data_IF_617116178963
#
_entry.id   IF_617116178963
#
_cell.length_a   1.000
_cell.length_b   1.000
_cell.length_c   1.000
_cell.angle_alpha   90.00
_cell.angle_beta   90.00
_cell.angle_gamma   90.00
#
_symmetry.space_group_name_H-M   'P 1'
#
loop_
_entity.id
_entity.type
_entity.pdbx_description
1 polymer ?
#
# COMPACT_ATOMS: atom_id res chain seq x y z
N UNK A 1 -3.36 -10.86 -62.67
CA UNK A 1 -2.99 -10.32 -61.11
C UNK A 1 -3.40 -11.12 -60.36
N UNK A 2 -3.13 -12.04 -59.52
CA UNK A 2 -3.62 -12.68 -58.66
C UNK A 2 -3.74 -11.90 -57.04
N UNK A 3 -4.88 -11.72 -56.66
CA UNK A 3 -4.97 -11.27 -55.47
C UNK A 3 -4.76 -12.71 -54.14
N UNK A 4 -3.47 -12.43 -53.82
CA UNK A 4 -3.34 -13.46 -52.68
C UNK A 4 -4.24 -12.91 -51.67
N UNK A 5 -5.18 -14.01 -51.51
CA UNK A 5 -6.06 -13.53 -50.15
C UNK A 5 -4.94 -13.48 -48.80
N UNK A 6 -4.64 -12.60 -48.30
CA UNK A 6 -4.14 -12.71 -46.92
C UNK A 6 -4.53 -13.55 -45.54
N UNK A 7 -4.03 -14.57 -45.33
CA UNK A 7 -4.65 -16.04 -44.16
C UNK A 7 -5.09 -15.19 -42.71
N UNK A 8 -5.97 -14.91 -42.16
CA UNK A 8 -6.28 -14.38 -40.90
C UNK A 8 -5.01 -14.27 -40.27
N UNK A 9 -4.46 -15.56 -39.80
CA UNK A 9 -3.27 -15.37 -39.28
C UNK A 9 -1.87 -14.44 -40.13
N UNK A 10 -2.10 -14.26 -40.96
CA UNK A 10 -1.10 -12.72 -41.98
C UNK A 10 -1.82 -11.43 -41.45
N UNK A 11 -3.07 -11.44 -41.71
CA UNK A 11 -3.81 -10.41 -40.96
C UNK A 11 -3.73 -9.86 -39.16
N UNK A 12 -3.70 -10.78 -38.35
CA UNK A 12 -3.50 -10.86 -36.89
C UNK A 12 -2.01 -10.53 -36.96
N UNK A 13 -1.14 -11.09 -37.80
CA UNK A 13 -0.13 -10.68 -37.85
C UNK A 13 0.23 -9.39 -38.22
N UNK A 14 -0.12 -8.79 -39.16
CA UNK A 14 -0.44 -7.38 -39.64
C UNK A 14 -0.94 -6.33 -38.55
N UNK A 15 -2.19 -7.03 -37.80
CA UNK A 15 -2.79 -6.07 -36.59
C UNK A 15 -1.86 -5.96 -35.65
N UNK A 16 -0.98 -7.29 -35.09
CA UNK A 16 -0.16 -7.38 -34.26
C UNK A 16 1.49 -6.27 -34.32
N UNK A 17 1.05 -5.83 -36.23
CA UNK A 17 2.39 -5.25 -36.96
C UNK A 17 3.49 -5.08 -35.56
N UNK A 18 4.65 -5.42 -35.84
CA UNK A 18 6.25 -5.44 -35.57
C UNK A 18 6.38 -4.60 -34.33
N UNK A 19 7.17 -4.81 -33.27
CA UNK A 19 7.85 -4.02 -32.60
C UNK A 19 7.52 -2.62 -31.86
N UNK A 20 6.22 -2.59 -31.99
CA UNK A 20 5.45 -1.09 -31.75
C UNK A 20 5.32 -1.71 -29.94
N UNK A 21 6.07 -1.06 -29.07
CA UNK A 21 5.90 -0.88 -27.56
C UNK A 21 4.28 -0.76 -27.36
N UNK A 22 3.41 -1.85 -26.82
CA UNK A 22 2.37 -2.17 -26.66
C UNK A 22 1.86 -1.15 -25.54
N UNK A 23 1.32 -0.17 -25.55
CA UNK A 23 0.95 0.99 -24.89
C UNK A 23 -0.21 0.12 -23.96
N UNK A 24 0.27 0.47 -22.85
CA UNK A 24 -0.43 -0.83 -22.02
C UNK A 24 -1.60 -0.35 -21.58
N UNK A 25 -2.88 -0.25 -22.09
CA UNK A 25 -4.00 0.23 -22.10
C UNK A 25 -4.38 -1.15 -21.00
N UNK A 26 -5.78 -0.02 -20.34
CA UNK A 26 -6.61 -1.28 -18.97
C UNK A 26 -7.32 -1.20 -20.29
N UNK A 27 -8.39 -2.56 -19.78
CA UNK A 27 -9.64 -2.69 -20.46
C UNK A 27 -10.67 -1.88 -19.09
N UNK A 28 -11.23 -1.91 -19.83
CA UNK A 28 -13.07 -1.34 -19.32
C UNK A 28 -13.33 -2.42 -17.71
N UNK A 29 -12.51 -3.50 -18.25
CA UNK A 29 -13.42 -4.77 -16.61
C UNK A 29 -11.93 -4.18 -15.27
N UNK A 30 -10.87 -3.57 -15.87
CA UNK A 30 -9.56 -3.89 -15.31
C UNK A 30 -10.01 -2.58 -14.49
N UNK A 31 -10.78 -1.19 -15.50
CA UNK A 31 -11.11 -0.32 -14.78
C UNK A 31 -11.82 -0.26 -13.50
N UNK A 32 -12.85 -0.71 -14.00
CA UNK A 32 -14.53 -1.12 -13.08
C UNK A 32 -13.70 -1.71 -11.66
N UNK A 33 -13.07 -3.22 -12.29
CA UNK A 33 -12.38 -3.68 -10.97
C UNK A 33 -11.44 -2.90 -10.09
N UNK A 34 -10.51 -1.97 -10.68
CA UNK A 34 -10.05 -0.52 -10.02
C UNK A 34 -10.77 0.29 -9.13
N UNK A 35 -11.62 0.55 -9.83
CA UNK A 35 -12.73 1.73 -8.86
C UNK A 35 -13.81 1.39 -7.56
N UNK A 36 -14.02 -0.28 -8.44
CA UNK A 36 -14.46 -1.55 -6.73
C UNK A 36 -13.35 -1.09 -5.47
N UNK A 37 -12.44 -1.71 -6.14
CA UNK A 37 -11.34 -2.09 -4.70
C UNK A 37 -11.04 -0.72 -4.07
N UNK A 38 -10.77 0.63 -4.92
CA UNK A 38 -10.58 1.94 -4.43
C UNK A 38 -11.58 2.40 -3.54
N UNK A 39 -12.94 2.17 -4.21
CA UNK A 39 -14.13 2.86 -3.01
C UNK A 39 -14.19 1.57 -1.75
N UNK A 40 -13.89 0.82 -2.05
CA UNK A 40 -13.92 -0.25 -0.60
C UNK A 40 -12.88 0.17 0.08
N UNK A 41 -11.58 0.55 -0.28
CA UNK A 41 -10.42 1.16 0.32
C UNK A 41 -10.66 2.79 1.26
N UNK A 42 -11.67 3.32 0.31
CA UNK A 42 -11.64 4.67 0.70
C UNK A 42 -12.89 4.73 1.53
N UNK A 43 -13.68 3.99 1.50
CA UNK A 43 -14.82 3.95 2.78
C UNK A 43 -14.13 3.20 3.81
N UNK A 44 -13.28 2.28 4.09
CA UNK A 44 -12.59 2.38 5.16
C UNK A 44 -11.76 3.47 5.82
N UNK A 45 -11.21 4.10 4.39
CA UNK A 45 -10.16 5.33 5.46
C UNK A 45 -11.61 6.46 6.20
N UNK A 46 -12.45 6.64 5.33
CA UNK A 46 -13.07 7.66 5.22
C UNK A 46 -14.08 7.51 6.88
N UNK A 47 -14.02 6.20 7.13
CA UNK A 47 -14.29 6.27 8.63
C UNK A 47 -13.48 6.58 9.76
N UNK A 48 -12.03 5.64 9.12
CA UNK A 48 -10.96 6.38 10.44
C UNK A 48 -10.91 7.61 10.05
N UNK A 49 -10.71 8.08 9.37
CA UNK A 49 -10.49 10.09 9.00
C UNK A 49 -11.59 10.23 9.70
N UNK A 50 -13.43 10.44 10.19
CA UNK A 50 -14.36 10.26 10.36
C UNK A 50 -13.90 10.61 12.35
N UNK A 51 -13.35 9.23 12.67
CA UNK A 51 -12.98 9.19 14.09
C UNK A 51 -11.98 9.94 14.15
N UNK A 52 -10.96 10.57 13.38
CA UNK A 52 -9.79 11.57 13.82
C UNK A 52 -10.00 12.75 14.04
N UNK A 53 -11.21 13.22 12.61
CA UNK A 53 -11.42 14.80 12.68
C UNK A 53 -12.66 14.97 13.62
N UNK A 54 -13.54 13.75 14.62
CA UNK A 54 -14.55 14.18 15.11
C UNK A 54 -15.72 14.79 14.32
N UNK A 55 -15.87 14.22 12.97
CA UNK A 55 -16.94 14.83 12.41
C UNK A 55 -17.13 13.34 10.74
N UNK A 56 -18.23 13.71 10.78
CA UNK A 56 -18.68 12.69 9.47
C UNK A 56 -17.93 13.17 7.90
N UNK A 57 -17.60 11.94 7.95
CA UNK A 57 -16.79 11.74 6.62
C UNK A 57 -16.96 10.59 5.65
N UNK A 58 -17.70 11.24 4.78
CA UNK A 58 -18.03 10.45 3.33
C UNK A 58 -16.86 10.57 1.93
N UNK A 59 -16.53 9.37 1.47
CA UNK A 59 -15.89 9.35 0.25
C UNK A 59 -17.01 8.33 -0.67
N UNK A 60 -17.54 9.37 -1.79
CA UNK A 60 -18.04 8.81 -2.80
C UNK A 60 -17.11 7.78 -3.89
N UNK A 61 -18.08 7.00 -4.40
CA UNK A 61 -17.30 6.59 -6.03
C UNK A 61 -16.97 7.20 -6.90
N UNK A 62 -15.78 6.66 -7.06
CA UNK A 62 -14.52 8.07 -8.14
C UNK A 62 -15.24 7.90 -9.57
N UNK A 63 -14.55 8.73 -10.13
CA UNK A 63 -13.97 8.59 -11.35
C UNK A 63 -12.52 7.90 -11.80
N UNK A 64 -12.62 7.16 -13.04
CA UNK A 64 -11.04 6.45 -13.27
C UNK A 64 -11.14 6.72 -14.64
N UNK A 65 -9.77 7.25 -15.04
CA UNK A 65 -9.28 7.92 -16.38
C UNK A 65 -7.46 7.46 -16.26
N UNK A 66 -7.50 6.91 -17.49
CA UNK A 66 -5.82 6.95 -17.74
C UNK A 66 -5.18 8.54 -18.31
N UNK A 67 -4.27 8.58 -17.86
CA UNK A 67 -3.41 9.90 -18.28
C UNK A 67 -1.90 9.71 -17.83
N UNK A 68 -1.36 11.06 -18.30
CA UNK A 68 0.13 11.15 -18.64
C UNK A 68 0.57 11.69 -17.28
N UNK A 69 1.69 11.98 -16.41
CA UNK A 69 2.79 12.81 -16.45
C UNK A 69 2.23 14.13 -16.36
N UNK A 70 2.64 14.72 -18.07
CA UNK A 70 2.51 15.93 -18.68
C UNK A 70 1.20 16.43 -18.43
N UNK A 71 0.29 15.60 -18.94
CA UNK A 71 -1.26 15.75 -19.20
C UNK A 71 -1.81 16.11 -17.30
N UNK A 72 -1.05 15.50 -16.29
CA UNK A 72 -1.46 15.90 -15.34
C UNK A 72 -1.44 16.87 -14.74
N UNK A 73 -0.05 17.67 -14.87
CA UNK A 73 0.50 19.15 -14.67
C UNK A 73 0.08 19.93 -15.51
N UNK A 74 -0.77 20.12 -16.47
CA UNK A 74 -1.19 21.41 -17.45
C UNK A 74 -2.74 21.41 -16.62
N UNK A 75 -3.20 20.17 -16.27
CA UNK A 75 -4.88 19.83 -16.01
C UNK A 75 -4.83 20.57 -14.10
N UNK A 76 -3.63 20.47 -13.34
CA UNK A 76 -3.84 20.76 -11.96
C UNK A 76 -2.37 21.42 -11.87
N UNK A 77 -2.31 23.20 -12.37
CA UNK A 77 -0.92 24.06 -12.20
C UNK A 77 -0.71 24.50 -10.89
N UNK A 78 -1.82 24.38 -9.89
CA UNK A 78 -2.09 24.74 -8.37
C UNK A 78 -1.05 24.00 -7.59
N UNK A 79 -0.27 24.10 -6.69
CA UNK A 79 0.33 23.44 -5.50
C UNK A 79 -0.80 22.85 -4.48
N UNK A 80 -1.07 21.13 -4.40
CA UNK A 80 -1.41 20.10 -3.58
C UNK A 80 -0.46 19.77 -2.44
N UNK A 81 -1.11 19.22 -1.34
CA UNK A 81 -0.55 18.39 -0.79
C UNK A 81 -0.48 16.96 -1.28
N UNK A 82 0.57 16.36 -1.44
CA UNK A 82 1.23 15.11 -1.81
C UNK A 82 0.90 13.83 -1.03
N UNK A 83 0.45 12.83 -0.58
CA UNK A 83 0.65 11.85 0.51
C UNK A 83 1.11 10.63 -0.22
N UNK A 84 2.83 10.14 -0.27
CA UNK A 84 3.00 9.02 -0.84
C UNK A 84 3.32 8.09 0.11
N UNK A 85 2.17 6.68 -0.49
CA UNK A 85 2.56 5.29 0.41
C UNK A 85 3.45 4.41 -0.62
N UNK A 86 4.29 4.01 -0.37
CA UNK A 86 4.75 2.61 -0.53
C UNK A 86 4.45 1.08 0.42
N UNK A 87 3.79 0.26 -1.10
CA UNK A 87 3.51 -1.43 -0.26
C UNK A 87 4.90 -2.17 -0.64
N UNK A 88 5.04 -2.54 0.83
CA UNK A 88 6.38 -3.32 0.99
C UNK A 88 5.89 -4.49 0.87
N UNK A 89 4.35 -5.18 1.19
CA UNK A 89 4.73 -6.51 1.26
C UNK A 89 2.73 -6.90 0.22
N UNK A 90 2.69 -8.07 -0.11
CA UNK A 90 1.62 -8.43 -1.50
C UNK A 90 1.73 -7.63 -2.15
N UNK A 91 1.82 -6.62 -2.45
CA UNK A 91 1.68 -5.67 -3.53
C UNK A 91 3.01 -4.57 -3.96
N UNK A 92 3.48 -4.37 -4.78
CA UNK A 92 4.58 -3.79 -4.69
C UNK A 92 4.46 -2.68 -6.15
N UNK A 93 4.27 -0.84 -5.46
CA UNK A 93 4.34 -0.36 -6.19
C UNK A 93 4.19 1.10 -5.05
N UNK A 94 4.08 2.11 -6.25
CA UNK A 94 4.17 3.38 -5.14
C UNK A 94 2.25 4.49 -5.32
N UNK A 95 1.51 4.44 -4.23
CA UNK A 95 0.56 4.95 -4.48
C UNK A 95 0.01 6.30 -4.05
N UNK A 96 -0.08 7.84 -5.09
CA UNK A 96 0.14 8.93 -4.38
C UNK A 96 -1.61 9.43 -4.27
N UNK A 97 -1.46 9.92 -3.18
CA UNK A 97 -3.11 11.15 -2.97
C UNK A 97 -2.67 12.20 -3.18
N UNK A 98 -3.38 13.22 -3.02
CA UNK A 98 -3.29 14.46 -3.58
C UNK A 98 -4.75 15.09 -2.79
N UNK A 99 -4.29 16.12 -2.48
CA UNK A 99 -5.30 16.92 -1.55
C UNK A 99 -5.01 18.22 -2.22
N UNK A 100 -6.28 19.60 -2.14
CA UNK A 100 -5.84 20.93 -2.35
C UNK A 100 -5.11 21.44 -0.94
N UNK A 101 -4.69 21.86 -1.09
CA UNK A 101 -3.48 22.50 0.42
C UNK A 101 -4.73 23.11 1.63
N UNK A 102 -5.70 23.66 0.79
CA UNK A 102 -6.74 24.33 2.14
C UNK A 102 -7.81 23.00 3.14
N UNK A 103 -8.07 22.19 1.65
CA UNK A 103 -8.97 21.18 2.47
C UNK A 103 -7.64 20.52 3.04
N UNK A 104 -6.59 20.40 3.00
CA UNK A 104 -5.67 19.50 4.07
C UNK A 104 -5.40 20.92 5.26
N UNK A 105 -5.44 21.91 5.27
CA UNK A 105 -5.16 22.27 6.33
C UNK A 105 -6.83 22.56 7.13
N UNK A 106 -7.77 22.26 6.74
CA UNK A 106 -9.38 22.05 6.97
C UNK A 106 -8.95 21.07 7.87
N UNK A 107 -8.34 19.89 7.25
CA UNK A 107 -8.26 18.72 8.76
C UNK A 107 -7.25 18.56 9.76
N UNK A 108 -5.85 19.65 8.91
CA UNK A 108 -4.78 20.23 10.24
C UNK A 108 -5.53 21.06 11.07
N UNK A 109 -6.79 22.05 11.22
CA UNK A 109 -7.29 22.58 12.18
C UNK A 109 -8.41 21.53 12.56
N UNK A 110 -8.95 20.44 12.23
CA UNK A 110 -9.84 19.98 13.25
C UNK A 110 -9.01 18.36 13.83
N UNK A 111 -8.00 18.15 13.42
CA UNK A 111 -7.40 17.40 14.24
C UNK A 111 -6.43 17.94 15.35
N UNK A 112 -6.04 19.03 15.21
CA UNK A 112 -5.98 19.75 16.35
C UNK A 112 -7.04 20.65 17.29
N UNK A 113 -7.99 20.19 17.02
CA UNK A 113 -9.21 20.44 18.10
C UNK A 113 -9.85 21.76 17.72
N UNK A 114 -9.71 22.37 16.56
CA UNK A 114 -10.78 23.38 15.82
C UNK A 114 -11.89 22.85 15.18
N UNK A 115 -12.77 23.91 14.94
CA UNK A 115 -13.89 23.31 13.99
C UNK A 115 -14.07 23.14 12.63
N UNK A 116 -12.86 23.61 12.10
CA UNK A 116 -12.46 24.06 10.50
C UNK A 116 -12.73 25.09 9.78
N UNK A 117 -13.18 26.17 10.62
CA UNK A 117 -13.19 27.62 9.98
C UNK A 117 -11.99 28.38 9.92
N UNK A 118 -10.95 27.86 10.11
CA UNK A 118 -9.78 28.56 10.78
C UNK A 118 -8.82 28.16 9.96
N UNK A 119 -8.46 27.67 8.82
CA UNK A 119 -7.26 26.80 8.89
C UNK A 119 -5.91 27.36 8.64
N UNK A 120 -5.09 26.87 9.07
CA UNK A 120 -3.56 27.42 8.64
C UNK A 120 -3.58 28.06 7.70
N UNK A 121 -2.98 29.45 7.02
CA UNK A 121 -2.76 30.25 5.96
C UNK A 121 -1.50 29.31 5.59
N UNK A 122 -0.43 29.05 5.79
CA UNK A 122 0.65 27.90 5.43
C UNK A 122 0.40 26.29 6.12
N UNK A 123 1.09 25.39 5.46
CA UNK A 123 1.13 24.15 6.05
C UNK A 123 3.00 23.79 6.27
N UNK A 124 3.31 24.17 7.55
CA UNK A 124 4.84 23.98 7.98
C UNK A 124 4.52 21.97 8.53
N UNK A 125 5.94 22.42 9.01
CA UNK A 125 6.31 20.75 9.41
C UNK A 125 5.04 20.29 10.20
N UNK A 126 4.75 20.88 10.94
CA UNK A 126 3.84 20.00 12.17
C UNK A 126 2.19 19.74 11.65
N UNK A 127 1.86 21.03 10.55
CA UNK A 127 0.93 20.50 10.10
C UNK A 127 0.62 19.51 8.84
N UNK A 128 2.01 19.07 8.65
CA UNK A 128 2.40 17.87 7.35
C UNK A 128 2.53 16.43 8.15
N UNK A 129 3.21 17.06 9.54
CA UNK A 129 2.66 15.98 10.63
C UNK A 129 1.69 15.15 11.19
N UNK A 130 0.91 16.01 11.25
CA UNK A 130 -0.51 15.94 11.65
C UNK A 130 -1.19 15.02 10.25
N UNK A 131 -0.79 15.82 9.33
CA UNK A 131 -1.75 15.07 7.79
C UNK A 131 -0.75 14.04 7.81
N UNK A 132 0.35 13.57 7.91
CA UNK A 132 1.01 12.84 8.12
C UNK A 132 0.24 10.92 8.66
N UNK A 133 0.19 11.43 9.99
CA UNK A 133 -0.32 10.66 11.18
C UNK A 133 -1.99 10.13 10.95
N UNK A 134 -2.82 11.50 10.39
CA UNK A 134 -3.94 10.80 9.71
C UNK A 134 -4.00 9.97 8.85
N UNK A 135 -3.20 10.12 7.72
CA UNK A 135 -2.91 9.44 6.85
C UNK A 135 -2.30 7.88 6.84
N UNK A 136 -1.37 8.13 7.83
CA UNK A 136 -0.79 7.22 8.18
C UNK A 136 -2.09 6.11 9.45
N UNK A 137 -2.57 6.15 9.83
CA UNK A 137 -4.06 5.31 10.35
C UNK A 137 -4.91 4.78 9.19
N UNK A 138 -5.45 6.19 8.56
CA UNK A 138 -6.32 5.86 7.06
C UNK A 138 -5.72 4.97 6.26
N UNK A 139 -4.28 4.99 6.14
CA UNK A 139 -3.68 3.78 4.61
C UNK A 139 -3.63 2.60 5.48
N UNK A 140 -3.46 2.34 7.02
CA UNK A 140 -3.57 1.25 7.47
C UNK A 140 -4.22 0.22 7.82
N UNK A 141 -5.57 1.02 7.88
CA UNK A 141 -6.99 0.26 8.12
C UNK A 141 -7.51 0.26 6.25
N UNK A 142 -7.05 1.31 5.42
CA UNK A 142 -7.11 0.44 4.20
C UNK A 142 -6.24 -1.02 3.51
N UNK A 143 -4.98 -0.88 4.32
CA UNK A 143 -4.00 -1.95 4.11
C UNK A 143 -4.59 -3.15 4.87
N UNK A 144 -5.11 -3.31 5.85
CA UNK A 144 -6.17 -3.97 6.29
C UNK A 144 -7.35 -4.48 5.14
N UNK A 145 -8.43 -3.51 4.90
CA UNK A 145 -9.31 -4.12 3.86
C UNK A 145 -8.78 -4.70 2.92
N UNK A 146 -7.57 -4.29 1.68
CA UNK A 146 -7.02 -4.86 1.15
C UNK A 146 -6.55 -5.89 1.09
N UNK A 147 -6.19 -6.55 2.42
CA UNK A 147 -5.56 -7.94 2.90
C UNK A 147 -6.70 -9.08 2.83
N UNK A 148 -7.52 -8.18 3.12
CA UNK A 148 -8.88 -9.29 3.13
C UNK A 148 -9.87 -9.32 1.74
N UNK A 149 -9.59 -8.42 0.93
CA UNK A 149 -9.98 -8.76 -0.44
C UNK A 149 -8.58 -9.22 -1.02
N UNK A 150 -7.44 -9.34 -0.71
CA UNK A 150 -6.35 -10.04 -1.61
C UNK A 150 -6.26 -11.54 -0.69
N UNK A 151 -6.88 -11.79 -0.27
CA UNK A 151 -6.81 -12.90 0.68
C UNK A 151 -5.36 -13.07 0.99
N UNK A 152 -4.14 -12.24 1.06
CA UNK A 152 -2.80 -11.74 1.61
C UNK A 152 -2.48 -10.55 2.33
N UNK A 153 -1.38 -10.92 3.19
CA UNK A 153 -1.15 -10.06 3.90
C UNK A 153 -0.12 -9.07 3.04
N UNK A 154 -0.76 -7.75 2.87
CA UNK A 154 -0.73 -6.51 2.53
C UNK A 154 -0.09 -5.41 3.55
N UNK A 155 0.92 -4.88 3.05
CA UNK A 155 1.66 -3.83 4.38
C UNK A 155 2.72 -2.51 3.11
N UNK A 156 2.15 -1.91 4.12
CA UNK A 156 2.86 -0.16 3.41
C UNK A 156 3.37 0.48 3.90
N UNK A 157 4.43 0.92 3.46
CA UNK A 157 5.48 1.78 4.67
C UNK A 157 4.77 3.28 5.24
N UNK A 158 4.95 3.86 6.15
CA UNK A 158 4.92 5.21 6.57
C UNK A 158 4.28 6.08 5.34
N UNK A 159 3.45 6.79 5.11
CA UNK A 159 3.13 7.69 4.08
C UNK A 159 4.32 9.03 4.42
N UNK A 160 4.56 9.79 3.47
CA UNK A 160 5.86 10.63 3.34
C UNK A 160 4.53 11.97 2.90
N UNK A 161 4.52 13.13 3.24
CA UNK A 161 3.76 13.85 3.18
C UNK A 161 4.52 15.36 2.71
N UNK A 162 4.45 15.78 1.24
CA UNK A 162 5.29 17.01 0.94
C UNK A 162 4.14 17.80 -0.01
N UNK A 163 4.50 19.36 0.19
CA UNK A 163 3.76 20.34 -0.96
C UNK A 163 4.17 20.10 -2.44
N UNK A 164 3.67 19.70 -3.36
CA UNK A 164 4.08 19.69 -4.68
C UNK A 164 3.17 20.54 -5.57
N UNK A 165 4.10 20.72 -6.23
CA UNK A 165 3.45 22.02 -7.23
C UNK A 165 4.02 21.30 -8.68
N UNK A 166 2.47 20.97 -9.34
CA UNK A 166 2.78 20.39 -10.59
C UNK A 166 3.10 21.19 -12.02
N UNK A 167 3.19 22.13 -11.45
CA UNK A 167 4.11 23.12 -12.57
C UNK A 167 5.19 23.31 -12.68
N UNK A 168 5.99 23.08 -11.92
CA UNK A 168 7.45 23.23 -11.67
C UNK A 168 7.98 21.73 -11.47
N UNK A 169 7.39 20.42 -10.80
CA UNK A 169 7.69 19.26 -9.77
C UNK A 169 6.89 17.83 -10.48
N UNK A 170 7.35 16.56 -10.88
CA UNK A 170 6.45 15.35 -10.92
C UNK A 170 6.46 14.65 -10.03
N UNK A 171 5.62 13.78 -10.35
CA UNK A 171 5.44 12.88 -9.56
C UNK A 171 6.40 11.79 -8.99
N UNK A 172 7.45 11.76 -8.32
CA UNK A 172 8.02 10.59 -8.08
C UNK A 172 7.67 8.89 -7.69
N UNK A 173 7.42 8.52 -8.48
CA UNK A 173 7.37 6.97 -8.33
C UNK A 173 7.93 6.16 -8.02
N UNK A 174 9.34 5.95 -8.34
CA UNK A 174 10.17 5.67 -8.80
C UNK A 174 12.07 5.67 -8.65
N UNK A 175 12.14 6.89 -7.57
CA UNK A 175 13.29 7.61 -7.33
C UNK A 175 13.80 8.51 -8.31
N UNK A 176 12.76 8.89 -9.17
CA UNK A 176 13.11 9.91 -10.22
C UNK A 176 13.66 9.96 -11.46
N UNK A 177 13.06 8.45 -11.87
CA UNK A 177 13.63 7.98 -13.11
C UNK A 177 12.25 8.17 -14.17
N UNK A 178 10.97 8.89 -13.87
CA UNK A 178 9.76 9.26 -14.43
C UNK A 178 9.81 10.12 -15.67
N UNK A 179 9.32 9.81 -17.03
CA UNK A 179 9.23 9.94 -18.37
C UNK A 179 8.01 10.99 -18.37
N UNK A 180 8.17 12.11 -19.29
CA UNK A 180 6.90 12.91 -19.71
C UNK A 180 5.08 11.75 -20.08
N UNK A 181 5.77 10.80 -20.85
CA UNK A 181 4.72 9.32 -21.28
C UNK A 181 4.39 8.61 -20.31
N UNK A 182 5.02 8.39 -19.29
CA UNK A 182 4.81 7.68 -18.51
C UNK A 182 3.23 7.58 -17.70
N UNK A 183 2.82 6.69 -18.34
CA UNK A 183 1.21 6.49 -18.54
C UNK A 183 0.80 6.46 -16.84
N UNK A 184 -0.30 6.84 -16.00
CA UNK A 184 -0.60 6.84 -15.17
C UNK A 184 -2.23 6.84 -14.82
N UNK A 185 -2.95 5.76 -13.77
CA UNK A 185 -4.12 5.91 -13.53
C UNK A 185 -4.31 6.97 -12.43
N UNK A 186 -5.32 7.83 -13.08
CA UNK A 186 -5.83 9.06 -11.81
C UNK A 186 -7.66 8.46 -11.42
N UNK A 187 -7.75 8.29 -10.45
CA UNK A 187 -8.96 8.12 -9.82
C UNK A 187 -9.18 9.16 -8.56
N UNK A 188 -10.35 9.57 -9.26
CA UNK A 188 -10.95 11.39 -8.48
C UNK A 188 -11.71 10.80 -7.35
N UNK A 189 -12.38 10.83 -6.14
CA UNK A 189 -12.96 10.54 -5.12
C UNK A 189 -13.35 11.81 -4.62
N UNK A 190 -14.80 12.36 -4.70
CA UNK A 190 -15.22 13.41 -4.02
C UNK A 190 -15.52 13.02 -2.59
N UNK A 191 -14.84 13.76 -1.61
CA UNK A 191 -14.50 13.79 -0.03
C UNK A 191 -15.58 15.09 0.12
N UNK A 192 -16.73 14.80 1.19
CA UNK A 192 -17.38 15.76 2.02
C UNK A 192 -16.99 14.94 3.82
N UNK A 193 -16.86 16.36 4.09
CA UNK A 193 -16.16 16.28 5.16
C UNK A 193 -17.48 17.66 6.42
N UNK A 194 -18.53 16.91 7.48
CA UNK A 194 -19.78 17.62 7.63
C UNK A 194 -19.45 18.93 8.08
N UNK A 195 -20.63 20.12 7.36
CA UNK A 195 -20.32 21.31 7.41
C UNK A 195 -19.22 21.82 7.14
N UNK A 196 -17.99 21.22 6.60
CA UNK A 196 -16.41 21.90 6.53
C UNK A 196 -16.23 21.81 4.99
N UNK A 197 -16.01 20.54 4.55
CA UNK A 197 -15.34 20.40 3.04
C UNK A 197 -16.20 19.56 2.23
N UNK A 198 -16.19 20.13 1.25
CA UNK A 198 -16.75 19.26 -0.68
C UNK A 198 -16.04 19.59 -1.23
N UNK A 199 -15.35 18.35 -1.39
CA UNK A 199 -14.11 18.45 -2.50
C UNK A 199 -13.89 17.62 -3.19
N UNK A 200 -12.49 17.35 -3.99
CA UNK A 200 -11.81 16.24 -4.32
C UNK A 200 -10.56 16.08 -3.69
N UNK A 201 -10.20 14.59 -3.98
CA UNK A 201 -9.10 14.18 -3.42
C UNK A 201 -8.51 13.16 -4.96
N UNK A 202 -7.43 13.17 -5.39
CA UNK A 202 -7.03 12.45 -6.32
C UNK A 202 -6.16 11.35 -5.77
N UNK A 203 -6.42 10.02 -6.22
CA UNK A 203 -5.00 8.84 -6.31
C UNK A 203 -4.50 9.06 -7.81
N UNK A 204 -3.20 8.62 -7.87
CA UNK A 204 -2.16 8.57 -8.83
C UNK A 204 -1.67 7.59 -8.79
N UNK A 205 -1.33 6.49 -9.89
CA UNK A 205 -0.69 5.06 -9.25
C UNK A 205 -0.18 4.69 -10.96
N UNK A 206 1.22 4.39 -10.86
CA UNK A 206 1.53 4.04 -12.30
C UNK A 206 0.43 2.77 -12.90
N UNK A 207 0.11 3.04 -14.37
CA UNK A 207 -0.10 2.05 -15.09
C UNK A 207 0.23 0.42 -14.55
N UNK A 208 1.61 0.21 -14.71
CA UNK A 208 2.08 -1.31 -14.15
C UNK A 208 1.47 -1.27 -13.02
N UNK A 209 1.92 -0.79 -11.93
CA UNK A 209 1.08 -1.18 -10.64
C UNK A 209 -0.51 -1.33 -10.67
N UNK A 210 -1.37 -0.43 -11.27
CA UNK A 210 -2.73 -0.79 -11.27
C UNK A 210 -3.41 -2.06 -12.11
N UNK A 211 -2.40 -2.39 -13.08
CA UNK A 211 -2.86 -3.46 -14.23
C UNK A 211 -2.30 -5.09 -13.09
N UNK A 212 -1.07 -4.35 -11.92
CA UNK A 212 -0.76 -5.95 -10.81
C UNK A 212 -2.15 -5.95 -9.95
N UNK A 213 -2.57 -5.03 -9.66
CA UNK A 213 -3.80 -5.12 -8.61
C UNK A 213 -4.60 -5.67 -8.96
N UNK A 214 -5.18 -4.89 -10.71
CA UNK A 214 -5.97 -5.36 -11.32
C UNK A 214 -6.22 -6.79 -11.16
N UNK A 215 -4.90 -7.52 -12.01
CA UNK A 215 -5.16 -8.73 -12.44
C UNK A 215 -5.04 -9.52 -11.07
N UNK A 216 -4.17 -9.25 -10.26
CA UNK A 216 -4.01 -10.44 -9.03
C UNK A 216 -5.97 -10.30 -8.47
N UNK A 217 -6.72 -8.97 -8.34
CA UNK A 217 -7.99 -9.30 -7.81
C UNK A 217 -8.80 -10.14 -9.28
N UNK A 218 -8.58 -9.87 -9.98
CA UNK A 218 -9.69 -10.94 -11.22
C UNK A 218 -8.79 -12.15 -10.86
N UNK A 219 -7.86 -12.22 -10.99
CA UNK A 219 -7.30 -14.04 -10.35
C UNK A 219 -8.32 -14.69 -9.35
N UNK A 220 -7.85 -13.87 -8.56
CA UNK A 220 -8.66 -14.42 -7.23
C UNK A 220 -10.11 -14.22 -7.05
N UNK A 221 -11.33 -13.67 -7.93
CA UNK A 221 -12.56 -13.94 -7.98
C UNK A 221 -12.73 -15.01 -9.38
N UNK A 222 -11.56 -15.22 -10.16
CA UNK A 222 -11.61 -16.46 -11.18
C UNK A 222 -11.59 -17.78 -10.69
N UNK A 223 -10.92 -17.79 -9.67
CA UNK A 223 -10.16 -19.00 -8.55
C UNK A 223 -9.19 -19.73 -9.46
N UNK A 224 -8.25 -19.08 -10.01
CA UNK A 224 -6.85 -19.78 -10.38
C UNK A 224 -6.12 -19.25 -9.35
N UNK A 225 -5.65 -20.99 -8.87
CA UNK A 225 -4.46 -20.59 -7.97
C UNK A 225 -3.42 -20.01 -8.81
N UNK A 226 -2.96 -18.51 -7.87
CA UNK A 226 -1.59 -18.13 -8.37
C UNK A 226 -0.68 -18.48 -8.82
N UNK A 227 -0.20 -18.84 -10.21
CA UNK A 227 1.13 -18.95 -10.25
C UNK A 227 2.30 -19.05 -9.44
N UNK A 228 2.94 -19.65 -8.33
CA UNK A 228 3.94 -19.75 -7.61
C UNK A 228 4.68 -20.36 -8.56
N UNK A 229 5.86 -19.50 -8.51
CA UNK A 229 7.14 -20.54 -9.56
C UNK A 229 7.40 -21.17 -8.78
N UNK A 230 7.24 -22.69 -9.41
CA UNK A 230 7.85 -23.57 -9.16
C UNK A 230 9.36 -23.70 -8.82
N UNK A 231 9.88 -23.33 -7.85
CA UNK A 231 11.55 -23.38 -7.88
C UNK A 231 11.89 -25.00 -8.54
N UNK A 232 12.58 -25.13 -9.70
CA UNK A 232 12.72 -26.72 -10.14
C UNK A 232 13.83 -26.66 -9.00
N UNK A 233 13.98 -27.64 -7.90
CA UNK A 233 14.53 -28.19 -6.96
C UNK A 233 15.11 -28.90 -8.26
N UNK A 234 16.14 -29.00 -8.48
CA UNK A 234 17.46 -29.96 -9.53
C UNK A 234 17.56 -30.78 -7.99
N UNK A 235 16.99 -31.89 -8.58
CA UNK A 235 18.46 -33.07 -8.04
C UNK A 235 18.95 -33.99 -8.93
N UNK A 236 20.13 -33.64 -8.46
CA UNK A 236 21.62 -34.16 -9.11
C UNK A 236 21.72 -35.02 -7.42
N UNK A 237 21.68 -36.77 -7.76
CA UNK A 237 22.11 -37.44 -6.34
C UNK A 237 24.05 -37.63 -6.99
N UNK A 238 24.69 -36.66 -6.38
CA UNK A 238 26.20 -37.03 -6.18
C UNK A 238 26.54 -38.00 -4.54
N UNK A 239 26.76 -39.30 -5.23
CA UNK A 239 27.47 -39.67 -3.96
C UNK A 239 28.30 -39.37 -3.10
N UNK A 240 28.67 -39.64 -1.45
CA UNK A 240 29.93 -40.42 -1.06
C UNK A 240 29.72 -40.84 0.48
N UNK A 241 29.85 -41.87 0.93
CA UNK A 241 30.50 -42.20 1.91
C UNK A 241 30.08 -41.46 3.34
N UNK A 242 29.45 -41.72 4.17
CA UNK A 242 29.85 -42.61 5.70
C UNK A 242 30.37 -41.99 6.32
N UNK A 243 29.76 -41.38 7.82
CA UNK A 243 30.66 -41.96 9.37
C UNK A 243 29.40 -41.55 10.29
N UNK A 244 29.47 -42.12 11.41
CA UNK A 244 29.00 -41.68 12.88
C UNK A 244 27.94 -41.94 13.45
N UNK A 245 27.51 -42.98 13.81
CA UNK A 245 27.11 -43.37 15.30
C UNK A 245 26.01 -43.29 15.60
N UNK A 246 25.30 -44.84 15.79
CA UNK A 246 23.97 -45.25 16.00
C UNK A 246 23.96 -44.81 17.68
N UNK A 247 23.12 -43.69 18.39
CA UNK A 247 22.85 -43.96 19.93
C UNK A 247 21.08 -44.37 20.14
N UNK A 248 20.87 -45.45 19.70
CA UNK A 248 19.16 -46.26 20.02
C UNK A 248 19.66 -46.61 21.42
N UNK A 249 18.21 -45.69 21.56
CA UNK A 249 17.61 -45.66 22.66
C UNK A 249 15.92 -46.23 22.47
N UNK A 250 15.61 -47.19 22.34
CA UNK A 250 14.25 -48.28 22.12
C UNK A 250 13.11 -47.49 23.08
N UNK A 251 11.97 -46.83 22.37
CA UNK A 251 10.80 -46.85 23.16
C UNK A 251 9.57 -48.02 22.29
N UNK A 252 9.08 -49.23 23.36
CA UNK A 252 8.46 -50.17 22.88
C UNK A 252 7.27 -49.57 22.87
N UNK A 253 6.21 -49.96 21.53
CA UNK A 253 5.02 -50.00 21.45
C UNK A 253 4.47 -51.16 22.54
N UNK A 254 3.13 -50.88 22.89
CA UNK A 254 2.34 -52.19 23.26
C UNK A 254 1.06 -52.25 22.29
N UNK A 255 1.04 -53.73 21.77
CA UNK A 255 -0.06 -54.30 20.89
C UNK A 255 -1.23 -54.95 22.09
N UNK A 256 -2.27 -54.83 20.95
CA UNK A 256 -3.43 -56.13 21.15
C UNK A 256 -4.46 -55.80 22.66
N UNK A 257 -5.81 -56.12 22.80
CA UNK A 257 -6.53 -56.72 21.26
C UNK A 257 -8.15 -56.45 22.00
N UNK A 258 -8.91 -56.82 21.23
CA UNK A 258 -10.47 -57.12 21.23
C UNK A 258 -11.62 -56.26 21.28
N UNK A 259 -12.42 -56.78 20.24
CA UNK A 259 -13.54 -56.78 19.83
C UNK A 259 -14.97 -55.91 20.27
N UNK A 260 -15.94 -56.00 19.69
CA UNK A 260 -17.29 -55.79 20.06
C UNK A 260 -18.17 -54.31 20.56
N UNK A 261 -19.01 -53.88 19.78
CA UNK A 261 -20.15 -52.81 19.93
C UNK A 261 -20.68 -51.98 19.47
N UNK A 262 -21.75 -51.86 18.97
CA UNK A 262 -22.37 -50.84 18.27
C UNK A 262 -22.41 -49.91 19.82
N UNK A 263 -22.19 -48.48 19.63
CA UNK A 263 -23.03 -47.28 20.53
C UNK A 263 -22.41 -46.03 20.02
N UNK A 264 -23.47 -45.27 20.11
CA UNK A 264 -23.30 -43.88 19.21
C UNK A 264 -22.45 -43.18 19.88
N UNK A 265 -21.63 -42.06 19.45
CA UNK A 265 -20.66 -41.50 20.07
C UNK A 265 -21.64 -39.95 20.21
N UNK A 266 -21.71 -40.23 21.58
CA UNK A 266 -22.35 -38.62 22.54
C UNK A 266 -20.82 -37.75 22.52
N UNK A 267 -20.95 -36.92 21.34
CA UNK A 267 -19.71 -35.73 21.92
C UNK A 267 -20.39 -34.97 23.10
N UNK A 268 -19.28 -35.96 24.47
CA UNK A 268 -19.52 -34.76 25.94
C UNK A 268 -18.22 -33.60 25.67
N UNK A 269 -18.89 -32.38 25.87
CA UNK A 269 -18.36 -31.36 25.96
C UNK A 269 -18.15 -31.00 27.28
N UNK A 270 -16.96 -30.98 27.52
CA UNK A 270 -16.84 -30.58 28.89
C UNK A 270 -16.09 -28.77 28.58
N UNK A 271 -17.06 -28.26 29.66
CA UNK A 271 -16.78 -26.84 29.69
C UNK A 271 -15.34 -26.51 30.07
N UNK A 272 -14.99 -25.37 29.26
CA UNK A 272 -13.25 -25.06 30.16
C UNK A 272 -13.52 -24.08 31.52
N UNK A 273 -12.87 -24.88 32.22
CA UNK A 273 -12.91 -23.90 33.98
C UNK A 273 -11.78 -22.73 34.06
N UNK A 274 -11.71 -21.96 33.67
CA UNK A 274 -11.15 -20.64 34.31
C UNK A 274 -10.87 -20.64 35.75
N UNK A 275 -9.64 -20.62 36.04
CA UNK A 275 -8.58 -19.81 36.92
C UNK A 275 -9.16 -19.05 37.45
N UNK A 276 -9.48 -18.45 39.11
CA UNK A 276 -9.60 -18.13 39.62
C UNK A 276 -8.99 -16.54 39.60
N UNK A 277 -8.70 -15.62 39.89
CA UNK A 277 -8.05 -14.60 39.63
C UNK A 277 -8.27 -13.46 41.37
N UNK A 278 -6.81 -14.26 41.23
CA UNK A 278 -6.96 -13.75 42.77
C UNK A 278 -6.15 -12.24 42.68
N UNK A 279 -7.34 -11.50 43.66
CA UNK A 279 -7.00 -10.10 43.81
C UNK A 279 -5.61 -9.80 44.96
N UNK A 280 -3.88 -9.48 44.50
CA UNK A 280 -3.37 -9.52 45.27
C UNK A 280 -1.96 -8.53 44.50
N UNK A 281 -2.10 -7.54 45.21
CA UNK A 281 -1.27 -6.15 44.87
C UNK A 281 -0.23 -5.93 43.52
N UNK A 282 -0.23 -4.94 43.20
CA UNK A 282 -0.02 -4.34 41.84
C UNK A 282 1.63 -4.25 42.13
N UNK A 283 2.56 -4.87 41.10
CA UNK A 283 4.30 -4.86 40.88
C UNK A 283 4.48 -3.23 40.92
N UNK A 284 5.81 -3.23 42.13
CA UNK A 284 6.45 -2.17 41.62
C UNK A 284 7.12 -2.19 40.52
N UNK A 285 6.98 -1.36 39.60
CA UNK A 285 8.03 -0.68 38.51
C UNK A 285 9.20 -0.10 39.18
N UNK A 286 10.53 -1.41 39.25
CA UNK A 286 11.56 -1.00 39.69
C UNK A 286 12.48 -1.48 38.59
N UNK A 287 13.21 -0.66 37.44
CA UNK A 287 14.56 -0.10 37.20
C UNK A 287 14.57 -1.23 35.37
N UNK A 288 14.51 -1.04 34.84
CA UNK A 288 15.05 -0.79 33.80
C UNK A 288 15.29 0.55 32.58
N UNK A 289 14.76 1.85 33.12
CA UNK A 289 15.28 2.62 32.24
C UNK A 289 16.26 3.07 32.37
N UNK A 290 17.68 2.69 32.87
CA UNK A 290 19.30 2.51 32.59
C UNK A 290 19.92 2.64 31.89
N UNK A 291 18.87 1.56 31.36
CA UNK A 291 19.34 0.47 29.96
C UNK A 291 18.83 1.43 28.39
N UNK A 292 18.01 2.32 28.53
CA UNK A 292 17.95 3.25 27.19
C UNK A 292 18.93 4.53 27.15
N UNK A 293 19.43 4.73 28.35
CA UNK A 293 20.16 6.40 27.96
C UNK A 293 21.90 6.27 27.67
N UNK A 294 22.08 4.71 27.57
CA UNK A 294 23.62 4.83 26.87
C UNK A 294 24.32 4.36 25.83
N UNK A 295 22.93 4.61 24.73
CA UNK A 295 23.33 4.99 23.04
C UNK A 295 24.22 6.20 22.78
N UNK A 296 25.28 6.38 22.39
CA UNK A 296 25.72 7.03 21.94
C UNK A 296 24.92 7.30 20.14
N UNK A 297 24.33 8.14 20.14
CA UNK A 297 24.11 8.85 18.74
C UNK A 297 25.66 9.77 17.88
N UNK A 298 25.89 9.10 16.75
CA UNK A 298 26.95 9.52 15.57
C UNK A 298 25.94 11.21 15.42
N UNK A 299 25.92 12.07 15.69
CA UNK A 299 25.95 13.53 14.97
C UNK A 299 26.83 13.68 14.20
N UNK A 300 26.27 14.13 13.11
CA UNK A 300 27.28 14.80 11.26
C UNK A 300 26.85 15.75 11.56
N UNK A 301 27.37 16.96 12.00
CA UNK A 301 27.04 18.84 11.58
C UNK A 301 27.25 18.98 10.28
N UNK A 302 26.53 18.69 9.46
CA UNK A 302 26.31 19.28 8.40
C UNK A 302 26.58 20.96 8.39
N UNK A 303 27.77 21.30 8.73
CA UNK A 303 27.79 22.65 8.09
C UNK A 303 27.62 23.81 6.80
N UNK A 304 26.26 23.65 6.49
CA UNK A 304 25.63 24.69 5.72
C UNK A 304 26.01 24.13 3.91
N UNK A 305 25.57 23.70 3.18
CA UNK A 305 25.52 24.07 2.10
C UNK A 305 25.87 25.29 1.54
N UNK A 306 26.91 26.19 0.69
CA UNK A 306 26.84 27.70 0.61
C UNK A 306 27.19 26.95 -1.47
N UNK A 307 26.10 27.74 -2.16
CA UNK A 307 26.41 27.68 -3.60
C UNK A 307 27.17 28.96 -3.94
N UNK A 308 28.18 28.89 -4.40
CA UNK A 308 29.14 30.44 -5.32
C UNK A 308 29.46 29.70 -6.43
N UNK A 309 29.16 30.71 -7.21
CA UNK A 309 29.49 30.80 -8.82
C UNK A 309 30.90 30.41 -9.06
N UNK A 310 31.11 30.07 -10.37
CA UNK A 310 32.88 30.31 -10.44
C UNK A 310 33.38 31.04 -10.71
N UNK A 311 33.04 32.29 -10.67
CA UNK A 311 33.25 33.15 -10.81
C UNK A 311 33.90 33.85 -9.35
N UNK A 312 32.75 33.68 -8.12
CA UNK A 312 33.24 33.98 -7.20
C UNK A 312 34.76 33.09 -6.48
N UNK A 313 34.93 32.11 -6.85
CA UNK A 313 35.90 31.43 -6.87
C UNK A 313 37.35 31.71 -7.06
N UNK A 314 37.09 32.37 -8.72
CA UNK A 314 38.57 32.59 -9.47
C UNK A 314 39.05 34.31 -9.11
N UNK A 315 38.27 34.75 -7.72
CA UNK A 315 38.71 36.01 -7.44
C UNK A 315 39.19 36.07 -5.86
N UNK A 316 39.38 35.07 -5.19
CA UNK A 316 40.36 34.79 -4.69
C UNK A 316 41.63 34.16 -4.68
#
# INVERSE_FOLDING_TARGET
>A
MNYETLSQEEIDALLKGEGGNQKAQLTDLELDTLGEISNIFMGTAATTLSSLVGKKVEITTPRIQVTTSSRLQIEHPLPYVAVKVRYTEGLKGTNVLIIKIHDAGVIVDLMMGGDGSNPPEELEEIHLSAISEAMNQMMGSGATSMSEVFRKRVNISPPTVSVLNFAEERLDFNGGNETDDEELVKVVFRMYIENVVDSEVMQITPISFAKQISSQLLAEVSGEPGLTPVAESGAEPDGIADDREDDREKVVRPSENGENGAAEREITVQPVQFAPLEAGQAPQETGNLSLILDVPLEFTVELGRTQRTIKEILEL
#
